data_IF_219983806751
#
_entry.id   IF_219983806751
#
_cell.length_a   1.000
_cell.length_b   1.000
_cell.length_c   1.000
_cell.angle_alpha   90.00
_cell.angle_beta   90.00
_cell.angle_gamma   90.00
#
_symmetry.space_group_name_H-M   'P 1'
#
loop_
_entity.id
_entity.type
_entity.pdbx_description
1 polymer ?
#
# COMPACT_ATOMS: atom_id res chain seq x y z
N UNK A 1 24.41 -11.19 -18.76
CA UNK A 1 22.89 -12.08 -19.01
C UNK A 1 22.96 -12.09 -17.36
N UNK A 2 22.07 -11.12 -17.06
CA UNK A 2 21.61 -10.49 -15.65
C UNK A 2 21.50 -11.74 -14.84
N UNK A 3 21.82 -11.34 -13.60
CA UNK A 3 21.50 -12.17 -12.33
C UNK A 3 19.91 -11.07 -12.20
N UNK A 4 18.90 -11.77 -11.48
CA UNK A 4 17.69 -11.44 -10.95
C UNK A 4 18.15 -10.52 -9.44
N UNK A 5 18.03 -9.41 -9.34
CA UNK A 5 18.36 -8.90 -7.94
C UNK A 5 17.94 -9.90 -7.04
N UNK A 6 19.20 -9.73 -5.76
CA UNK A 6 18.47 -10.91 -4.54
C UNK A 6 17.25 -10.00 -4.24
N UNK A 7 16.14 -10.76 -4.12
CA UNK A 7 14.66 -10.00 -3.42
C UNK A 7 15.27 -9.24 -2.42
N UNK A 8 15.21 -7.61 -2.74
CA UNK A 8 16.13 -6.96 -0.90
C UNK A 8 15.30 -7.61 0.21
N UNK A 9 15.58 -7.77 1.18
CA UNK A 9 15.01 -8.89 2.52
C UNK A 9 14.73 -8.29 3.07
N UNK A 10 13.17 -8.33 2.90
CA UNK A 10 12.30 -7.24 3.97
C UNK A 10 12.15 -7.69 4.87
N UNK A 11 13.22 -6.51 5.81
CA UNK A 11 13.27 -6.95 7.60
C UNK A 11 11.90 -7.70 7.89
N UNK A 12 10.88 -6.88 7.55
CA UNK A 12 9.25 -7.65 8.15
C UNK A 12 8.33 -8.08 6.72
N UNK A 13 7.57 -8.60 6.68
CA UNK A 13 6.20 -9.15 5.51
C UNK A 13 5.58 -8.53 6.33
N UNK A 14 4.37 -7.77 5.94
CA UNK A 14 2.82 -7.20 6.35
C UNK A 14 1.74 -8.07 5.06
N UNK A 15 0.90 -8.82 5.92
CA UNK A 15 -0.64 -9.02 4.73
C UNK A 15 -1.14 -7.82 4.95
N UNK A 16 -1.86 -7.60 3.85
CA UNK A 16 -2.89 -6.56 4.13
C UNK A 16 -3.97 -7.15 3.16
N UNK A 17 -5.16 -7.32 3.70
CA UNK A 17 -6.54 -7.76 3.28
C UNK A 17 -7.30 -6.42 2.67
N UNK A 18 -7.66 -6.60 1.75
CA UNK A 18 -8.96 -5.55 1.26
C UNK A 18 -10.03 -5.75 0.75
N UNK A 19 -11.01 -5.48 1.77
CA UNK A 19 -12.38 -5.80 1.34
C UNK A 19 -13.60 -5.06 1.25
N UNK A 20 -14.25 -5.25 0.45
CA UNK A 20 -15.75 -4.16 -0.40
C UNK A 20 -15.98 -3.01 0.80
N UNK A 21 -15.49 -3.79 2.19
CA UNK A 21 -16.36 -3.03 3.19
C UNK A 21 -15.44 -1.71 3.17
N UNK A 22 -14.47 -1.31 2.62
CA UNK A 22 -13.55 -0.62 2.36
C UNK A 22 -12.40 -0.01 3.76
N UNK A 23 -12.37 -1.69 4.27
CA UNK A 23 -11.83 -1.85 5.54
C UNK A 23 -10.14 -2.68 4.81
N UNK A 24 -9.33 -1.95 5.75
CA UNK A 24 -7.85 -2.29 5.55
C UNK A 24 -7.80 -3.73 6.44
N UNK A 25 -7.17 -4.24 6.57
CA UNK A 25 -7.14 -5.58 7.36
C UNK A 25 -5.66 -6.08 7.49
N UNK A 26 -5.21 -5.81 8.23
CA UNK A 26 -3.32 -6.03 9.10
C UNK A 26 -2.90 -7.37 9.55
N UNK A 27 -2.35 -8.52 9.08
CA UNK A 27 -1.89 -9.45 9.99
C UNK A 27 -1.36 -9.17 10.93
N UNK A 28 -0.62 -7.92 11.13
CA UNK A 28 0.07 -7.44 12.60
C UNK A 28 -0.52 -6.42 12.93
N UNK A 29 0.22 -5.82 13.57
CA UNK A 29 0.35 -4.17 14.19
C UNK A 29 1.36 -3.50 13.82
N UNK A 30 0.99 -2.11 12.90
CA UNK A 30 2.06 -1.16 12.09
C UNK A 30 2.38 -0.41 13.26
N UNK A 31 2.38 -0.30 14.40
CA UNK A 31 2.50 0.40 15.50
C UNK A 31 3.73 0.52 16.01
N UNK A 32 4.50 -0.45 15.73
CA UNK A 32 6.19 -0.45 15.97
C UNK A 32 7.04 -0.45 14.97
N UNK A 33 6.65 -0.26 13.92
CA UNK A 33 7.97 -0.08 12.69
C UNK A 33 8.85 1.21 12.76
N UNK A 34 9.72 0.52 12.93
CA UNK A 34 10.89 1.49 13.40
C UNK A 34 11.68 2.30 12.01
N UNK A 35 11.76 3.73 11.73
CA UNK A 35 12.18 4.20 10.98
C UNK A 35 13.34 3.35 10.29
N UNK A 36 13.57 3.05 9.07
CA UNK A 36 15.07 2.72 8.54
C UNK A 36 14.64 1.05 8.18
N UNK A 37 13.26 0.68 8.40
CA UNK A 37 13.25 -0.88 8.46
C UNK A 37 12.42 -1.66 6.48
N UNK A 38 13.25 -2.07 5.73
CA UNK A 38 12.38 -2.19 4.38
C UNK A 38 11.27 -3.25 4.85
N UNK A 39 9.84 -2.84 4.65
CA UNK A 39 8.68 -3.40 4.87
C UNK A 39 8.12 -4.19 3.62
N UNK A 40 7.31 -5.42 3.55
CA UNK A 40 7.11 -5.50 2.07
C UNK A 40 5.80 -6.05 2.43
N UNK A 41 4.47 -5.38 2.25
CA UNK A 41 3.23 -5.50 2.08
C UNK A 41 2.69 -5.93 0.50
N UNK A 42 2.14 -7.27 1.35
CA UNK A 42 1.36 -8.69 0.58
C UNK A 42 0.00 -7.66 1.01
N UNK A 43 -0.73 -7.41 -0.38
CA UNK A 43 -1.97 -6.53 -0.34
C UNK A 43 -2.69 -7.49 -1.29
N UNK A 44 -3.52 -8.10 -0.87
CA UNK A 44 -4.40 -8.80 -1.49
C UNK A 44 -6.07 -8.51 -1.46
N UNK A 45 -6.76 -8.36 -2.62
CA UNK A 45 -7.96 -7.66 -2.87
C UNK A 45 -9.22 -9.13 -3.19
N UNK A 46 -9.63 -9.27 -1.34
CA UNK A 46 -10.78 -10.29 -1.29
C UNK A 46 -12.22 -9.85 -1.68
N UNK A 47 -12.32 -8.61 -2.27
CA UNK A 47 -13.57 -7.99 -2.62
C UNK A 47 -13.66 -8.64 -4.04
N UNK A 48 -14.87 -7.65 -4.28
CA UNK A 48 -15.38 -8.15 -5.74
C UNK A 48 -15.14 -6.73 -6.85
N UNK A 49 -15.01 -5.50 -6.04
CA UNK A 49 -14.41 -4.63 -6.83
C UNK A 49 -12.92 -4.17 -6.71
N UNK A 50 -12.28 -3.41 -7.51
CA UNK A 50 -10.78 -2.77 -7.45
C UNK A 50 -10.54 -1.89 -6.09
N UNK A 51 -9.63 -2.55 -5.43
CA UNK A 51 -9.46 -1.64 -4.44
C UNK A 51 -7.94 -0.71 -3.89
N UNK A 52 -8.26 0.32 -3.97
CA UNK A 52 -6.43 0.83 -4.01
C UNK A 52 -5.89 1.06 -2.64
N UNK A 53 -4.64 0.64 -2.28
CA UNK A 53 -3.82 1.12 -1.55
C UNK A 53 -2.48 1.86 -1.59
N UNK A 54 -2.62 2.77 -0.15
CA UNK A 54 -1.25 3.41 -0.74
C UNK A 54 -1.40 3.74 0.61
N UNK A 55 0.35 3.82 0.76
CA UNK A 55 1.70 3.91 1.96
C UNK A 55 1.76 5.70 1.89
N UNK A 56 1.78 5.80 2.62
CA UNK A 56 1.97 7.02 3.70
C UNK A 56 1.84 7.83 4.74
N UNK A 57 2.19 9.04 5.22
CA UNK A 57 2.90 9.10 6.74
C UNK A 57 0.84 9.81 6.62
N UNK A 58 0.56 10.11 8.48
CA UNK A 58 -0.49 10.29 8.76
C UNK A 58 -0.63 11.83 7.62
N UNK A 59 0.48 12.39 8.12
CA UNK A 59 0.50 14.05 7.82
C UNK A 59 0.21 13.87 6.42
N UNK A 60 1.03 13.19 5.32
CA UNK A 60 0.83 13.31 4.14
C UNK A 60 -0.58 12.31 3.76
N UNK A 61 -1.41 11.74 4.28
CA UNK A 61 -2.30 11.53 3.94
C UNK A 61 -3.89 12.88 4.31
N UNK A 62 -3.26 13.47 5.28
CA UNK A 62 -4.52 14.95 5.43
C UNK A 62 -3.71 15.74 5.00
N UNK A 63 -2.96 15.80 4.21
CA UNK A 63 -2.44 17.01 3.45
C UNK A 63 -2.80 16.31 2.00
N UNK A 64 -2.67 15.45 1.44
CA UNK A 64 -3.35 14.69 0.05
C UNK A 64 -4.68 15.02 0.36
N UNK A 65 -5.85 14.93 1.47
CA UNK A 65 -7.03 15.05 1.10
C UNK A 65 -7.12 16.39 1.36
N UNK A 66 -6.85 17.42 1.73
CA UNK A 66 -6.50 18.66 1.45
C UNK A 66 -6.46 18.95 0.34
N UNK A 67 -5.24 18.91 -0.62
CA UNK A 67 -5.03 18.71 -1.95
C UNK A 67 -6.07 18.28 -2.71
N UNK A 68 -6.44 17.00 -2.55
CA UNK A 68 -7.30 16.68 -3.33
C UNK A 68 -8.76 17.70 -3.39
N UNK A 69 -9.52 18.51 -2.02
CA UNK A 69 -10.22 19.22 -1.83
C UNK A 69 -10.27 20.25 -2.79
N UNK A 70 -8.63 21.04 -2.77
CA UNK A 70 -8.86 22.48 -3.40
C UNK A 70 -8.17 21.78 -5.05
N UNK A 71 -7.86 20.50 -5.53
CA UNK A 71 -7.53 20.61 -7.11
C UNK A 71 -8.34 19.17 -6.99
N UNK A 72 -9.19 18.84 -7.60
CA UNK A 72 -9.78 17.79 -8.03
C UNK A 72 -9.68 16.97 -9.50
N UNK A 73 -8.60 17.85 -10.16
CA UNK A 73 -7.99 17.00 -11.58
C UNK A 73 -6.48 16.46 -11.49
N UNK A 74 -6.00 16.49 -10.22
CA UNK A 74 -5.23 15.61 -9.75
C UNK A 74 -4.76 14.28 -10.19
N UNK A 75 -4.12 13.82 -11.05
CA UNK A 75 -3.80 12.36 -11.12
C UNK A 75 -2.52 11.94 -10.49
N UNK A 76 -3.42 10.80 -9.56
CA UNK A 76 -2.60 10.20 -8.58
C UNK A 76 -1.48 9.47 -9.34
N UNK A 77 0.01 9.71 -9.14
CA UNK A 77 0.90 9.05 -9.52
C UNK A 77 1.93 9.31 -8.68
N UNK A 78 1.56 9.19 -6.62
CA UNK A 78 2.29 8.50 -5.94
C UNK A 78 2.87 7.32 -6.20
N UNK A 79 3.89 7.26 -6.23
CA UNK A 79 4.84 5.60 -6.30
C UNK A 79 4.88 4.72 -5.39
N UNK A 80 3.85 5.26 -4.20
CA UNK A 80 3.32 4.73 -3.31
C UNK A 80 1.59 3.84 -3.38
N UNK A 81 1.31 4.09 -4.69
CA UNK A 81 -0.02 3.60 -4.78
C UNK A 81 -0.05 2.62 -5.32
N UNK A 82 -0.85 2.03 -5.25
CA UNK A 82 -1.20 0.69 -5.91
C UNK A 82 -2.97 0.10 -5.73
N UNK A 83 -3.17 -0.06 -6.70
CA UNK A 83 -4.61 -0.40 -7.26
C UNK A 83 -4.58 -2.10 -7.50
N UNK A 84 -5.18 -2.19 -6.63
CA UNK A 84 -5.17 -4.27 -6.54
C UNK A 84 -6.52 -4.78 -7.26
N UNK A 85 -6.90 -5.22 -8.46
CA UNK A 85 -7.87 -5.91 -8.95
C UNK A 85 -8.79 -6.98 -8.29
N UNK A 86 -10.07 -7.33 -8.08
CA UNK A 86 -10.68 -8.44 -7.38
C UNK A 86 -9.67 -9.76 -7.43
N UNK A 87 -9.65 -10.60 -6.18
CA UNK A 87 -9.14 -11.86 -6.31
C UNK A 87 -7.56 -11.30 -6.41
N UNK A 88 -6.75 -10.71 -6.94
CA UNK A 88 -4.85 -10.13 -6.81
C UNK A 88 -4.60 -9.80 -5.92
N UNK A 89 -3.24 -10.40 -5.41
CA UNK A 89 -2.34 -10.23 -4.91
C UNK A 89 -1.36 -9.45 -5.93
N UNK A 90 -0.56 -8.09 -4.92
CA UNK A 90 0.46 -7.23 -5.18
C UNK A 90 1.08 -7.10 -4.21
N UNK A 91 2.22 -7.02 -4.37
CA UNK A 91 3.84 -6.73 -3.45
C UNK A 91 3.96 -5.17 -3.58
N UNK A 92 4.20 -4.27 -2.42
CA UNK A 92 4.84 -3.38 -2.24
C UNK A 92 5.96 -3.51 -1.19
N UNK A 93 6.99 -2.54 -1.26
CA UNK A 93 8.43 -2.65 -0.45
C UNK A 93 9.14 -1.41 -0.67
#
# INVERSE_FOLDING_TARGET
MGKPAQPSVADRVIKVGLTDEMKINFSEELATIKSGTTIEFIVTNEGKIAHEFSIGNEAEQREHAEMMRRMPSMVHADGNTLTVEPGMTKFLT
#
